data_IF_038222780198
#
_entry.id   IF_038222780198
#
_cell.length_a   1.000
_cell.length_b   1.000
_cell.length_c   1.000
_cell.angle_alpha   90.00
_cell.angle_beta   90.00
_cell.angle_gamma   90.00
#
_symmetry.space_group_name_H-M   'P 1'
#
loop_
_entity.id
_entity.type
_entity.pdbx_description
1 polymer ?
#
# COMPACT_ATOMS: atom_id res chain seq x y z
N UNK A 1 -44.30 34.27 5.69
CA UNK A 1 -44.18 33.31 4.66
C UNK A 1 -42.77 33.02 3.82
N UNK A 2 -41.96 34.24 3.71
CA UNK A 2 -40.82 33.94 2.83
C UNK A 2 -39.33 33.14 4.47
N UNK A 3 -39.65 33.42 5.18
CA UNK A 3 -38.99 32.77 6.46
C UNK A 3 -38.90 30.97 6.75
N UNK A 4 -40.60 30.72 6.61
CA UNK A 4 -40.88 29.17 6.14
C UNK A 4 -39.74 28.58 4.77
N UNK A 5 -39.93 29.40 3.85
CA UNK A 5 -39.14 28.68 2.45
C UNK A 5 -37.32 28.93 3.09
N UNK A 6 -36.89 29.46 2.89
CA UNK A 6 -35.87 29.91 3.84
C UNK A 6 -35.32 28.57 4.12
N UNK A 7 -35.98 28.08 5.80
CA UNK A 7 -35.64 27.22 6.60
C UNK A 7 -35.99 25.49 5.73
N UNK A 8 -36.73 25.73 5.09
CA UNK A 8 -36.76 24.52 3.92
C UNK A 8 -36.04 24.05 2.84
N UNK A 9 -35.65 25.32 2.46
CA UNK A 9 -34.40 25.04 1.34
C UNK A 9 -33.33 25.03 2.18
N UNK A 10 -32.95 25.50 3.33
CA UNK A 10 -31.87 24.80 4.25
C UNK A 10 -31.30 23.48 4.60
N UNK A 11 -32.89 22.97 4.95
CA UNK A 11 -32.78 21.75 5.40
C UNK A 11 -33.13 20.62 4.19
N UNK A 12 -33.39 20.67 3.02
CA UNK A 12 -33.42 20.07 1.83
C UNK A 12 -31.83 20.27 1.24
N UNK A 13 -30.97 21.30 1.46
CA UNK A 13 -29.63 21.39 1.06
C UNK A 13 -28.95 20.45 1.85
N UNK A 14 -29.11 21.09 3.62
CA UNK A 14 -28.47 19.81 4.77
C UNK A 14 -28.92 18.56 4.30
N UNK A 15 -29.91 18.22 4.16
CA UNK A 15 -30.56 16.53 3.50
C UNK A 15 -29.46 16.02 2.06
N UNK A 16 -29.22 16.70 1.66
CA UNK A 16 -28.68 16.52 0.04
C UNK A 16 -26.93 16.59 0.62
N UNK A 17 -26.83 17.25 1.60
CA UNK A 17 -24.76 17.36 2.08
C UNK A 17 -24.62 15.97 2.23
N UNK A 18 -25.79 15.86 3.38
CA UNK A 18 -25.55 14.46 4.26
C UNK A 18 -25.27 13.17 3.40
N UNK A 19 -26.78 13.29 2.51
CA UNK A 19 -26.52 11.92 1.83
C UNK A 19 -25.52 11.62 0.77
N UNK A 20 -24.89 13.10 0.48
CA UNK A 20 -23.61 13.15 -0.57
C UNK A 20 -22.32 12.74 -0.01
N UNK A 21 -21.92 13.10 1.32
CA UNK A 21 -21.25 12.67 2.28
C UNK A 21 -21.23 10.80 2.51
N UNK A 22 -22.21 10.48 2.72
CA UNK A 22 -22.68 9.08 2.75
C UNK A 22 -22.24 8.44 1.39
N UNK A 23 -22.77 8.44 0.63
CA UNK A 23 -22.40 8.15 -0.75
C UNK A 23 -21.09 7.83 -0.72
N UNK A 24 -19.92 9.23 -0.87
CA UNK A 24 -18.74 9.29 -0.65
C UNK A 24 -18.09 8.30 -0.08
N UNK A 25 -18.60 8.03 1.08
CA UNK A 25 -17.91 7.30 2.12
C UNK A 25 -18.17 6.01 1.43
N UNK A 26 -19.31 5.52 1.53
CA UNK A 26 -19.73 4.38 0.98
C UNK A 26 -18.64 4.08 -0.28
N UNK A 27 -18.33 4.43 -1.53
CA UNK A 27 -17.55 4.46 -2.00
C UNK A 27 -16.16 4.26 -1.82
N UNK A 28 -15.60 5.02 -0.83
CA UNK A 28 -13.97 4.73 -0.69
C UNK A 28 -14.17 3.81 0.20
N UNK A 29 -15.32 3.09 1.03
CA UNK A 29 -14.95 1.78 1.70
C UNK A 29 -15.06 0.56 0.62
N UNK A 30 -15.87 0.48 -0.43
CA UNK A 30 -16.45 -0.55 -1.21
C UNK A 30 -14.88 -0.72 -2.31
N UNK A 31 -14.50 1.19 -2.42
CA UNK A 31 -13.49 0.94 -3.13
C UNK A 31 -11.85 0.25 -2.46
N UNK A 32 -11.98 0.36 -1.22
CA UNK A 32 -10.91 -0.46 0.31
C UNK A 32 -11.15 -1.69 -0.18
N UNK A 33 -12.20 -2.35 -0.36
CA UNK A 33 -12.70 -3.68 0.11
C UNK A 33 -12.56 -4.15 -1.83
N UNK A 34 -12.82 -3.72 -2.15
CA UNK A 34 -12.31 -4.14 -4.11
C UNK A 34 -10.61 -4.52 -4.12
N UNK A 35 -10.37 -3.34 -3.89
CA UNK A 35 -8.90 -3.37 -3.86
C UNK A 35 -8.33 -3.97 -3.21
N UNK A 36 -8.58 -4.69 -2.02
CA UNK A 36 -8.01 -5.91 -0.99
C UNK A 36 -8.17 -7.25 -1.29
N UNK A 37 -9.66 -7.38 -2.22
CA UNK A 37 -9.95 -8.27 -2.61
C UNK A 37 -9.00 -9.11 -3.76
N UNK A 38 -8.95 -8.03 -4.85
CA UNK A 38 -8.15 -7.90 -6.02
C UNK A 38 -6.68 -8.31 -5.49
N UNK A 39 -6.30 -7.52 -4.34
CA UNK A 39 -4.89 -7.70 -4.15
C UNK A 39 -4.35 -8.92 -3.71
N UNK A 40 -5.40 -9.90 -2.55
CA UNK A 40 -5.57 -10.86 -1.94
C UNK A 40 -6.24 -11.81 -3.21
N UNK A 41 -6.69 -11.93 -4.38
CA UNK A 41 -6.43 -13.17 -5.78
C UNK A 41 -7.95 -13.37 -5.21
N UNK A 42 -9.22 -12.81 -4.46
CA UNK A 42 -10.66 -13.14 -4.36
C UNK A 42 -10.69 -13.71 -3.23
N UNK A 43 -9.61 -14.25 -2.10
CA UNK A 43 -9.69 -15.12 -1.09
C UNK A 43 -10.06 -14.58 0.32
N UNK A 44 -10.84 -13.36 -0.02
CA UNK A 44 -11.39 -12.67 1.21
C UNK A 44 -12.63 -13.46 1.93
N UNK A 45 -12.97 -14.16 3.22
CA UNK A 45 -14.14 -14.60 3.61
C UNK A 45 -15.10 -13.55 3.38
N UNK A 46 -16.54 -14.01 3.44
CA UNK A 46 -17.95 -13.01 3.97
C UNK A 46 -17.46 -12.36 5.54
N UNK A 47 -17.30 -12.84 6.14
CA UNK A 47 -16.80 -12.53 7.57
C UNK A 47 -15.99 -11.49 7.52
N UNK A 48 -14.88 -11.90 7.05
CA UNK A 48 -13.57 -10.88 6.65
C UNK A 48 -14.48 -9.73 5.95
N UNK A 49 -14.84 -9.81 4.84
CA UNK A 49 -15.52 -8.60 4.02
C UNK A 49 -16.16 -7.49 5.23
N UNK A 50 -17.35 -7.99 5.93
CA UNK A 50 -18.07 -7.51 7.01
C UNK A 50 -16.55 -6.74 8.09
N UNK A 51 -15.89 -7.53 8.68
CA UNK A 51 -15.12 -6.96 9.66
C UNK A 51 -14.25 -5.72 8.98
N UNK A 52 -13.96 -5.66 7.94
CA UNK A 52 -12.94 -4.93 7.33
C UNK A 52 -13.84 -3.72 6.63
N UNK A 53 -15.30 -3.65 6.27
CA UNK A 53 -16.07 -2.49 6.22
C UNK A 53 -16.12 -1.90 7.62
N UNK A 54 -16.22 -2.67 8.58
CA UNK A 54 -16.44 -1.98 10.13
C UNK A 54 -15.19 -1.24 10.20
N UNK A 55 -14.40 -1.75 10.10
CA UNK A 55 -12.86 -1.04 10.35
C UNK A 55 -12.67 -0.10 9.68
N UNK A 56 -13.39 -0.13 8.00
CA UNK A 56 -12.53 1.06 7.51
C UNK A 56 -13.65 2.14 7.66
N UNK A 57 -14.79 2.05 8.16
CA UNK A 57 -16.15 3.34 8.55
C UNK A 57 -14.93 3.65 9.87
N UNK A 58 -14.76 3.26 10.76
CA UNK A 58 -14.17 3.62 11.60
C UNK A 58 -12.93 4.31 11.63
N UNK A 59 -12.05 3.84 11.29
CA UNK A 59 -10.65 4.48 10.88
C UNK A 59 -11.29 6.19 9.78
N UNK A 60 -12.03 5.91 8.68
CA UNK A 60 -12.25 6.95 7.99
C UNK A 60 -13.17 8.14 8.84
N UNK A 61 -13.86 7.83 10.27
CA UNK A 61 -14.61 8.89 10.71
C UNK A 61 -13.37 9.28 12.25
N UNK A 62 -12.82 8.58 12.34
CA UNK A 62 -11.61 9.44 12.97
C UNK A 62 -10.86 10.13 12.32
N UNK A 63 -10.50 9.70 11.11
CA UNK A 63 -9.40 10.79 9.86
C UNK A 63 -9.88 11.71 9.84
N UNK A 64 -11.57 12.31 9.83
CA UNK A 64 -11.84 12.99 9.78
C UNK A 64 -12.15 14.23 11.20
N UNK A 65 -11.80 13.51 12.10
CA UNK A 65 -11.48 14.24 13.39
C UNK A 65 -9.94 14.92 13.44
N UNK A 66 -8.91 14.49 12.91
CA UNK A 66 -7.56 15.05 12.97
C UNK A 66 -7.63 16.28 11.64
N UNK A 67 -6.76 16.92 12.32
CA UNK A 67 -6.53 18.31 11.43
C UNK A 67 -5.46 17.56 10.45
N UNK A 68 -5.77 18.88 8.90
CA UNK A 68 -4.98 18.42 8.06
C UNK A 68 -3.70 18.14 7.64
N UNK A 69 -3.21 19.00 8.98
CA UNK A 69 -1.60 18.91 8.85
C UNK A 69 -1.20 18.12 9.96
N UNK A 70 -1.71 17.64 10.36
CA UNK A 70 -1.58 16.29 11.98
C UNK A 70 -0.56 15.40 11.37
N UNK A 71 0.61 15.58 10.50
CA UNK A 71 0.94 14.29 9.77
C UNK A 71 1.06 13.42 11.11
N UNK A 72 1.98 13.43 12.42
CA UNK A 72 1.92 12.57 13.43
C UNK A 72 0.89 11.41 13.73
N UNK A 73 -0.64 12.51 13.70
CA UNK A 73 -1.63 11.73 14.41
C UNK A 73 -1.97 11.11 13.09
N UNK A 74 -2.19 11.57 11.94
CA UNK A 74 -2.64 10.60 11.03
C UNK A 74 -1.83 9.44 10.27
N UNK A 75 -0.49 9.53 10.87
CA UNK A 75 0.54 8.23 11.16
C UNK A 75 0.08 6.75 11.75
N UNK A 76 -0.25 7.82 12.93
CA UNK A 76 -1.12 6.96 14.15
C UNK A 76 -2.23 5.84 13.72
N UNK A 77 -2.81 6.68 13.16
CA UNK A 77 -4.10 6.09 12.99
C UNK A 77 -4.28 5.17 11.84
N UNK A 78 -3.34 5.54 11.24
CA UNK A 78 -3.01 4.63 9.65
C UNK A 78 -2.02 3.19 10.40
N UNK A 79 -1.52 3.24 11.69
CA UNK A 79 -0.59 2.50 12.03
C UNK A 79 -1.39 1.19 12.71
N UNK A 80 -2.48 2.27 13.66
CA UNK A 80 -3.52 1.16 14.22
C UNK A 80 -4.71 1.00 13.09
N UNK A 81 -4.48 1.03 12.20
CA UNK A 81 -5.64 0.69 11.65
C UNK A 81 -4.92 -0.92 10.66
N UNK A 82 -3.61 -0.56 10.05
CA UNK A 82 -3.16 -1.39 9.80
C UNK A 82 -3.10 -2.54 10.58
N UNK A 83 -2.78 -2.73 12.00
CA UNK A 83 -2.66 -3.26 12.96
C UNK A 83 -4.01 -4.28 13.17
N UNK A 84 -5.16 -3.49 13.33
CA UNK A 84 -6.65 -3.96 13.27
C UNK A 84 -6.93 -5.09 12.02
N UNK A 85 -6.91 -4.26 10.84
CA UNK A 85 -6.46 -5.14 9.73
C UNK A 85 -6.16 -6.39 10.08
N UNK A 86 -4.54 -6.71 10.08
CA UNK A 86 -4.43 -7.77 10.45
C UNK A 86 -4.72 -8.91 10.88
N UNK A 87 -5.64 -8.26 12.42
CA UNK A 87 -6.65 -9.25 13.30
C UNK A 87 -7.29 -10.31 12.86
N UNK A 88 -7.88 -9.63 11.23
CA UNK A 88 -9.14 -10.13 10.36
C UNK A 88 -8.51 -10.74 9.56
N UNK A 89 -7.30 -10.42 8.84
CA UNK A 89 -6.69 -11.48 7.86
C UNK A 89 -5.43 -12.82 8.37
N UNK A 90 -5.63 -13.62 7.31
CA UNK A 90 -4.64 -14.64 7.85
C UNK A 90 -3.15 -14.29 7.29
N UNK A 91 -2.42 -15.06 8.14
CA UNK A 91 -1.03 -14.54 7.98
C UNK A 91 -0.56 -14.53 6.50
N UNK A 92 -0.98 -15.72 5.57
CA UNK A 92 -0.61 -15.65 4.20
C UNK A 92 -1.37 -14.19 3.33
N UNK A 93 -2.70 -14.03 3.74
CA UNK A 93 -3.16 -12.34 3.32
C UNK A 93 -1.90 -11.60 3.75
N UNK A 94 -1.55 -11.44 5.05
CA UNK A 94 -0.69 -10.07 5.48
C UNK A 94 0.22 -10.51 4.50
N UNK A 95 0.81 -11.67 4.49
CA UNK A 95 2.16 -11.37 3.45
C UNK A 95 1.74 -10.90 1.96
N UNK A 96 1.24 -11.56 1.58
CA UNK A 96 0.36 -10.91 -0.12
C UNK A 96 0.54 -9.27 0.13
N UNK A 97 0.00 -9.28 0.83
CA UNK A 97 -0.47 -7.55 1.14
C UNK A 97 1.12 -6.73 1.08
N UNK A 98 2.29 -7.12 2.00
CA UNK A 98 3.54 -7.08 2.36
C UNK A 98 4.08 -6.94 1.38
N UNK A 99 4.37 -8.10 0.26
CA UNK A 99 5.12 -8.17 -0.98
C UNK A 99 4.03 -7.12 -2.15
N UNK A 100 2.87 -6.85 -2.07
CA UNK A 100 1.88 -6.16 -3.02
C UNK A 100 2.67 -4.47 -2.81
N UNK A 101 2.72 -4.58 -1.27
CA UNK A 101 2.97 -2.56 -0.54
C UNK A 101 4.26 -2.56 -1.29
N UNK A 102 5.60 -3.66 -1.06
CA UNK A 102 6.88 -3.17 -1.29
C UNK A 102 7.61 -3.07 -3.23
N UNK A 103 6.56 -4.38 -3.67
CA UNK A 103 6.49 -3.90 -5.18
C UNK A 103 5.67 -2.63 -5.42
N UNK A 104 4.78 -2.26 -4.97
CA UNK A 104 4.10 -0.67 -5.63
C UNK A 104 5.27 0.61 -5.07
N UNK A 105 5.65 0.44 -3.83
CA UNK A 105 6.54 1.43 -3.74
C UNK A 105 7.69 1.27 -4.19
N UNK A 106 8.06 0.40 -5.00
CA UNK A 106 9.57 0.20 -5.69
C UNK A 106 9.03 0.57 -6.83
N UNK A 107 8.02 0.19 -7.54
CA UNK A 107 8.05 0.91 -8.68
C UNK A 107 7.24 2.54 -9.03
N UNK A 108 6.66 3.29 -7.71
CA UNK A 108 6.92 4.49 -7.76
C UNK A 108 8.16 4.99 -7.68
N UNK A 109 9.04 4.53 -7.08
CA UNK A 109 10.39 4.84 -6.41
C UNK A 109 11.18 4.89 -8.17
N UNK A 110 10.93 3.91 -8.87
CA UNK A 110 11.61 3.40 -10.68
C UNK A 110 10.72 4.55 -11.15
N UNK A 111 9.64 5.01 -11.08
CA UNK A 111 9.13 6.39 -12.12
C UNK A 111 9.39 7.50 -11.24
N UNK A 112 9.76 7.81 -10.12
CA UNK A 112 10.14 9.05 -9.95
C UNK A 112 11.61 8.95 -10.07
N UNK A 113 12.38 7.94 -9.91
CA UNK A 113 13.76 8.09 -10.15
C UNK A 113 14.29 8.22 -11.56
N UNK A 114 13.42 7.13 -12.11
CA UNK A 114 14.10 6.87 -13.84
C UNK A 114 13.16 7.33 -14.70
N UNK A 115 11.67 7.71 -14.54
CA UNK A 115 10.96 8.34 -15.17
C UNK A 115 10.81 7.16 -15.94
N UNK A 116 10.38 6.17 -15.86
CA UNK A 116 10.02 4.61 -16.25
C UNK A 116 8.33 5.03 -16.67
N UNK A 117 7.98 4.50 -17.71
CA UNK A 117 6.87 4.08 -18.65
C UNK A 117 5.79 3.48 -17.98
N UNK A 118 4.56 3.58 -18.78
CA UNK A 118 3.39 2.58 -18.14
C UNK A 118 3.92 1.67 -18.55
N UNK A 119 4.04 0.84 -19.74
CA UNK A 119 4.32 -0.28 -20.79
C UNK A 119 5.89 -1.25 -19.42
N UNK A 120 7.00 -0.27 -19.10
CA UNK A 120 8.08 -0.70 -18.39
C UNK A 120 7.41 -0.98 -17.07
N UNK A 121 6.67 -0.32 -16.52
CA UNK A 121 6.09 -0.49 -15.32
C UNK A 121 4.97 -1.74 -15.33
N UNK A 122 4.76 -2.14 -16.11
CA UNK A 122 3.60 -3.38 -16.06
C UNK A 122 4.56 -4.50 -16.24
N UNK A 123 5.34 -4.60 -17.07
CA UNK A 123 6.63 -5.90 -17.25
C UNK A 123 7.61 -5.21 -15.64
N UNK A 124 7.84 -4.69 -15.56
CA UNK A 124 8.55 -4.41 -14.17
C UNK A 124 7.36 -5.45 -12.84
N UNK A 125 6.35 -4.89 -13.27
CA UNK A 125 5.23 -5.21 -11.70
C UNK A 125 5.30 -6.64 -11.74
N UNK A 126 5.60 -7.69 -12.69
CA UNK A 126 5.53 -8.53 -12.31
C UNK A 126 6.68 -9.86 -11.87
N UNK A 127 7.87 -9.12 -12.49
CA UNK A 127 9.53 -9.43 -12.09
C UNK A 127 9.80 -8.79 -9.99
N UNK A 128 9.32 -8.03 -9.95
CA UNK A 128 9.09 -7.00 -8.70
C UNK A 128 8.12 -8.01 -7.80
N UNK A 129 7.29 -8.75 -8.01
CA UNK A 129 6.17 -9.40 -7.03
C UNK A 129 7.24 -10.27 -6.91
N UNK A 130 7.67 -11.15 -8.15
CA UNK A 130 8.65 -12.34 -7.72
C UNK A 130 9.77 -12.32 -6.85
N UNK A 131 10.09 -11.51 -7.38
CA UNK A 131 11.73 -11.09 -6.50
C UNK A 131 11.31 -10.26 -5.00
N UNK A 132 10.31 -9.91 -4.44
CA UNK A 132 9.59 -9.09 -3.50
C UNK A 132 9.39 -10.31 -2.29
N UNK A 133 8.69 -11.17 -3.59
CA UNK A 133 7.83 -12.27 -2.63
C UNK A 133 9.49 -13.32 -2.05
N UNK A 134 10.45 -13.39 -2.46
CA UNK A 134 11.45 -14.01 -1.83
C UNK A 134 11.72 -13.30 -0.68
N UNK A 135 12.49 -11.92 -1.14
CA UNK A 135 12.59 -11.43 0.02
C UNK A 135 11.94 -11.35 1.31
N UNK A 136 10.21 -11.20 1.16
CA UNK A 136 9.71 -11.05 2.40
C UNK A 136 9.67 -12.51 2.95
N UNK A 137 9.41 -13.50 2.12
CA UNK A 137 9.61 -14.72 3.02
C UNK A 137 10.35 -14.81 3.30
N UNK A 138 12.08 -14.79 3.11
CA UNK A 138 12.99 -14.65 3.67
C UNK A 138 12.89 -14.16 4.82
N UNK A 139 12.64 -12.45 5.34
CA UNK A 139 12.19 -11.77 6.17
C UNK A 139 11.30 -12.87 7.42
N UNK A 140 10.37 -13.75 7.24
CA UNK A 140 9.38 -14.35 7.88
C UNK A 140 9.90 -14.98 8.88
N UNK A 141 11.49 -15.87 8.56
CA UNK A 141 12.08 -17.05 8.52
C UNK A 141 13.34 -16.95 9.25
N UNK A 142 13.82 -15.63 8.45
CA UNK A 142 15.16 -15.51 9.08
C UNK A 142 15.68 -14.35 9.67
N UNK A 143 16.36 -14.48 10.47
CA UNK A 143 17.14 -12.86 11.30
C UNK A 143 17.26 -11.95 10.00
N UNK A 144 17.70 -10.56 9.98
CA UNK A 144 17.87 -9.60 8.96
C UNK A 144 19.56 -10.05 9.22
N UNK A 145 20.10 -10.10 10.04
CA UNK A 145 22.12 -10.22 10.29
C UNK A 145 22.38 -11.94 10.19
N UNK A 146 21.22 -12.85 9.93
CA UNK A 146 22.03 -14.20 9.39
C UNK A 146 22.22 -14.44 8.06
N UNK A 147 23.31 -14.90 7.59
CA UNK A 147 23.85 -15.83 6.41
C UNK A 147 23.10 -15.76 5.55
N UNK A 148 21.82 -16.46 5.87
CA UNK A 148 20.99 -16.89 4.93
C UNK A 148 20.24 -16.14 4.30
N UNK A 149 19.85 -15.18 4.88
CA UNK A 149 18.83 -13.91 4.51
C UNK A 149 20.14 -12.96 3.67
N UNK A 150 21.29 -12.48 3.97
CA UNK A 150 21.78 -11.70 3.66
C UNK A 150 22.14 -12.61 1.99
N UNK A 151 22.18 -13.99 2.08
CA UNK A 151 22.24 -14.24 0.44
C UNK A 151 21.42 -14.05 -0.04
N UNK A 152 19.73 -14.28 0.33
CA UNK A 152 18.85 -14.44 -0.63
C UNK A 152 18.18 -12.81 -0.90
N UNK A 153 19.05 -11.79 0.11
CA UNK A 153 18.92 -10.54 -0.30
C UNK A 153 20.03 -9.96 -1.76
N UNK A 154 21.18 -10.26 -1.78
CA UNK A 154 21.70 -10.31 -2.03
C UNK A 154 21.45 -10.95 -3.94
N UNK A 155 20.81 -11.73 -3.75
CA UNK A 155 20.33 -12.60 -5.25
C UNK A 155 18.75 -11.57 -5.54
N UNK A 156 18.27 -11.44 -4.86
CA UNK A 156 17.16 -10.48 -4.99
C UNK A 156 18.01 -8.96 -5.38
N UNK A 157 18.68 -8.72 -5.11
CA UNK A 157 19.75 -7.01 -5.52
C UNK A 157 20.23 -7.60 -7.01
N UNK A 158 20.36 -8.51 -6.94
CA UNK A 158 21.45 -8.93 -8.41
C UNK A 158 20.37 -9.33 -9.48
N UNK A 159 18.99 -10.09 -8.91
CA UNK A 159 18.01 -10.09 -9.85
C UNK A 159 17.21 -8.86 -10.22
N UNK A 160 17.51 -8.05 -9.51
CA UNK A 160 16.37 -6.51 -9.94
C UNK A 160 17.35 -6.06 -11.05
N UNK A 161 18.49 -6.10 -10.90
CA UNK A 161 19.93 -5.09 -11.54
C UNK A 161 19.86 -5.76 -12.90
N UNK A 162 19.61 -7.12 -13.33
CA UNK A 162 19.17 -8.40 -14.11
C UNK A 162 18.03 -7.63 -15.03
N UNK A 163 17.05 -7.42 -14.16
CA UNK A 163 15.50 -6.97 -14.92
C UNK A 163 15.68 -5.72 -15.30
N UNK A 164 15.92 -4.64 -14.74
CA UNK A 164 16.39 -2.82 -14.76
C UNK A 164 17.15 -2.79 -16.34
N UNK A 165 18.60 -3.83 -16.57
CA UNK A 165 19.12 -3.42 -17.09
C UNK A 165 18.28 -4.22 -18.44
N UNK A 166 17.49 -5.31 -18.67
CA UNK A 166 16.60 -6.13 -19.60
C UNK A 166 16.03 -4.74 -20.16
N UNK A 167 15.04 -3.98 -19.41
CA UNK A 167 13.64 -3.04 -19.49
C UNK A 167 14.00 -1.84 -19.41
N UNK A 168 14.98 -0.99 -19.00
CA UNK A 168 15.49 0.31 -19.20
C UNK A 168 15.72 1.07 -20.71
N UNK A 169 15.50 1.60 -21.28
CA UNK A 169 16.52 2.28 -22.28
C UNK A 169 17.57 2.76 -21.74
N UNK A 170 18.92 3.08 -22.86
CA UNK A 170 20.55 3.25 -22.40
C UNK A 170 20.20 4.07 -21.77
N UNK A 171 19.65 5.46 -21.59
CA UNK A 171 19.61 6.81 -20.47
C UNK A 171 19.33 6.39 -19.32
N UNK A 172 18.15 5.08 -19.06
CA UNK A 172 17.68 5.29 -17.72
C UNK A 172 18.69 3.98 -17.07
N UNK A 173 19.40 3.16 -17.70
CA UNK A 173 20.25 2.82 -17.48
C UNK A 173 21.46 3.31 -16.80
N UNK A 174 21.70 4.27 -17.77
CA UNK A 174 22.85 5.27 -17.16
C UNK A 174 22.71 6.18 -16.11
N UNK A 175 21.33 6.89 -15.65
CA UNK A 175 21.22 6.69 -14.46
C UNK A 175 20.86 5.87 -13.32
N UNK A 176 20.36 4.35 -13.76
CA UNK A 176 20.38 3.61 -12.92
C UNK A 176 21.84 3.16 -11.80
N UNK A 177 23.11 3.11 -12.79
CA UNK A 177 23.89 2.87 -12.47
C UNK A 177 24.33 3.93 -11.64
N UNK A 178 24.46 5.30 -11.97
CA UNK A 178 24.77 6.43 -11.04
C UNK A 178 23.78 6.62 -9.51
N UNK A 179 22.29 6.02 -9.59
CA UNK A 179 21.55 5.69 -8.65
C UNK A 179 20.97 4.76 -8.03
N UNK A 180 21.49 3.74 -8.20
CA UNK A 180 21.35 2.84 -7.58
C UNK A 180 21.40 2.19 -6.18
N UNK A 181 22.50 2.78 -5.66
CA UNK A 181 23.14 2.91 -4.32
C UNK A 181 21.75 3.43 -3.22
N UNK A 182 21.25 4.55 -4.04
CA UNK A 182 20.10 5.38 -3.02
C UNK A 182 19.03 4.85 -3.47
N UNK A 183 18.68 4.06 -4.51
CA UNK A 183 17.60 2.89 -4.84
C UNK A 183 17.44 2.07 -4.16
N UNK A 184 18.23 1.68 -3.82
CA UNK A 184 18.76 -0.10 -3.02
C UNK A 184 18.50 0.72 -1.64
N UNK A 185 19.13 1.72 -1.21
CA UNK A 185 19.07 2.12 0.36
C UNK A 185 17.45 2.74 0.95
N UNK A 186 16.13 3.23 0.15
CA UNK A 186 14.93 3.93 -0.12
C UNK A 186 14.15 1.97 0.02
N UNK A 187 14.28 1.16 -0.96
CA UNK A 187 13.71 -0.28 -1.02
C UNK A 187 14.29 -1.39 0.47
N UNK A 188 15.37 -0.84 0.70
CA UNK A 188 15.53 -1.89 2.12
C UNK A 188 15.47 -1.05 3.49
N UNK A 189 15.42 0.06 3.41
CA UNK A 189 14.58 0.78 4.44
C UNK A 189 13.30 0.46 4.55
N UNK A 190 12.73 0.30 3.44
CA UNK A 190 11.09 0.05 2.97
C UNK A 190 10.91 -1.42 3.88
N UNK A 191 11.59 -2.33 2.96
CA UNK A 191 11.69 -3.79 3.60
C UNK A 191 11.71 -4.25 4.80
N UNK A 192 12.64 -3.67 5.57
CA UNK A 192 12.71 -3.71 7.13
C UNK A 192 11.31 -2.97 7.65
N UNK A 193 10.92 -2.08 7.59
CA UNK A 193 9.69 -1.55 8.50
C UNK A 193 8.28 -2.65 8.47
N UNK A 194 8.10 -2.91 6.49
CA UNK A 194 7.45 -4.33 6.33
C UNK A 194 7.65 -5.29 7.34
N UNK A 195 8.73 -5.87 7.11
CA UNK A 195 9.27 -6.89 8.13
C UNK A 195 9.19 -6.42 9.17
N UNK A 196 9.42 -5.86 10.31
CA UNK A 196 8.57 -5.32 11.35
C UNK A 196 7.20 -5.23 11.64
N UNK A 197 6.47 -5.21 10.89
CA UNK A 197 5.15 -4.83 10.71
C UNK A 197 4.55 -6.78 10.65
N UNK A 198 5.92 -7.13 9.86
CA UNK A 198 4.95 -8.89 9.63
C UNK A 198 5.47 -10.38 10.94
N UNK A 199 6.78 -9.57 12.17
CA UNK A 199 7.04 -10.25 13.34
C UNK A 199 5.76 -10.03 14.64
N UNK A 200 5.38 -9.33 14.82
CA UNK A 200 4.29 -8.32 15.44
C UNK A 200 2.89 -8.96 15.31
#
# INVERSE_FOLDING_TARGET
MKKFILLNIFLVLLGQFVFAQDDKTEKKINNYISYMNKTLGGTLTGDQIVLLKAQRIDFLKELQKVDKYAVKEKRKLEKEFKENRNRILTENQITVLAISRLTRKELSVLRQMFSISKEQQGELKGELKRMNKMLISARKVYEIDSQQYLEIDSLVVTSKEYAFNEIFDVEQKKKFEEFKGRYNTIIVKYSERIGVELRN
#
